data_IF_295345850844
#
_entry.id   IF_295345850844
#
_cell.length_a   1.000
_cell.length_b   1.000
_cell.length_c   1.000
_cell.angle_alpha   90.00
_cell.angle_beta   90.00
_cell.angle_gamma   90.00
#
_symmetry.space_group_name_H-M   'P 1'
#
loop_
_entity.id
_entity.type
_entity.pdbx_description
1 polymer ?
#
# COMPACT_ATOMS: atom_id res chain seq x y z
N UNK A 1 -13.25 -9.35 8.43
CA UNK A 1 -12.45 -8.48 7.49
C UNK A 1 -11.12 -9.83 7.06
N UNK A 2 -11.58 -9.60 5.31
CA UNK A 2 -10.37 -10.44 5.41
C UNK A 2 -9.14 -9.36 4.17
N UNK A 3 -7.80 -9.54 4.57
CA UNK A 3 -6.85 -8.71 3.73
C UNK A 3 -5.84 -9.53 3.32
N UNK A 4 -5.74 -9.24 1.86
CA UNK A 4 -4.58 -10.04 1.45
C UNK A 4 -3.57 -9.10 -0.03
N UNK A 5 -2.47 -9.79 0.16
CA UNK A 5 -1.53 -8.87 -0.19
C UNK A 5 -0.29 -9.59 -0.75
N UNK A 6 0.21 -9.79 -1.61
CA UNK A 6 1.55 -10.79 -2.29
C UNK A 6 2.67 -9.52 -2.99
N UNK A 7 3.65 -9.49 -2.30
CA UNK A 7 4.17 -8.28 -3.03
C UNK A 7 5.71 -8.93 -3.81
N UNK A 8 5.28 -10.04 -4.30
CA UNK A 8 5.95 -11.33 -5.26
C UNK A 8 4.85 -11.16 -6.53
N UNK A 9 3.70 -10.66 -6.34
CA UNK A 9 2.76 -11.04 -7.21
C UNK A 9 2.64 -9.74 -8.22
N UNK A 10 2.87 -9.26 -9.22
CA UNK A 10 2.89 -7.97 -10.25
C UNK A 10 1.53 -7.42 -10.21
N UNK A 11 0.34 -8.56 -9.64
CA UNK A 11 -0.86 -7.49 -9.44
C UNK A 11 -1.27 -7.07 -8.29
N UNK A 12 -0.15 -7.43 -7.11
CA UNK A 12 -0.22 -6.36 -5.98
C UNK A 12 0.77 -5.39 -5.60
N UNK A 13 1.94 -5.84 -6.53
CA UNK A 13 3.33 -5.00 -6.58
C UNK A 13 4.27 -4.65 -7.90
N UNK A 14 3.99 -3.49 -8.20
CA UNK A 14 4.23 -3.22 -9.69
C UNK A 14 5.54 -2.03 -9.62
N UNK A 15 6.13 -2.09 -9.76
CA UNK A 15 7.42 -3.04 -10.66
C UNK A 15 7.71 -4.15 -9.02
N UNK A 16 7.80 -5.40 -9.30
CA UNK A 16 8.59 -6.10 -8.48
C UNK A 16 10.24 -5.87 -8.14
N UNK A 17 10.35 -6.83 -6.42
CA UNK A 17 11.96 -6.13 -6.07
C UNK A 17 12.32 -4.74 -5.90
N UNK A 18 13.72 -5.33 -5.59
CA UNK A 18 13.90 -3.33 -5.29
C UNK A 18 13.87 -2.98 -6.77
N UNK A 19 14.61 -1.33 -6.51
CA UNK A 19 14.31 -0.80 -7.49
C UNK A 19 15.17 0.61 -7.67
N UNK A 20 15.47 1.09 -8.73
CA UNK A 20 15.72 2.35 -8.38
C UNK A 20 15.28 3.99 -7.71
N UNK A 21 16.26 4.65 -7.20
CA UNK A 21 15.32 6.08 -6.38
C UNK A 21 14.38 6.83 -8.14
N UNK A 22 13.71 7.73 -7.00
CA UNK A 22 12.64 8.31 -7.84
C UNK A 22 11.66 7.02 -8.16
N UNK A 23 12.06 5.53 -8.91
CA UNK A 23 11.03 5.10 -9.09
C UNK A 23 9.50 5.10 -8.92
N UNK A 24 8.58 4.78 -9.51
CA UNK A 24 7.01 4.72 -9.09
C UNK A 24 6.45 3.48 -8.78
N UNK A 25 6.36 3.02 -7.76
CA UNK A 25 5.96 1.73 -7.29
C UNK A 25 4.69 1.87 -7.17
N UNK A 26 3.33 1.03 -7.66
CA UNK A 26 1.74 0.74 -6.84
C UNK A 26 1.88 -0.79 -6.07
N UNK A 27 1.29 -0.30 -5.17
CA UNK A 27 1.14 -1.59 -4.07
C UNK A 27 -0.57 -1.37 -3.96
N UNK A 28 -0.97 -2.42 -3.98
CA UNK A 28 -2.39 -2.91 -3.89
C UNK A 28 -2.85 -3.59 -2.78
N UNK A 29 -3.40 -4.11 -2.31
CA UNK A 29 -4.14 -4.73 -1.19
C UNK A 29 -5.87 -4.95 -1.54
N UNK A 30 -6.15 -6.81 -0.80
CA UNK A 30 -7.44 -7.07 -1.51
C UNK A 30 -8.02 -6.67 -0.53
N UNK A 31 -9.01 -6.29 0.30
CA UNK A 31 -10.03 -5.84 0.88
C UNK A 31 -11.46 -6.92 1.00
N UNK A 32 -11.61 -7.74 1.91
CA UNK A 32 -12.92 -8.22 1.59
C UNK A 32 -13.91 -8.29 3.45
N UNK A 33 -14.80 -7.85 2.95
CA UNK A 33 -16.02 -7.92 4.38
C UNK A 33 -15.98 -6.21 4.46
N UNK A 34 -16.63 -5.51 5.44
CA UNK A 34 -16.95 -4.24 5.71
C UNK A 34 -15.83 -3.67 6.25
N UNK A 35 -15.78 -2.52 5.95
CA UNK A 35 -14.94 -1.83 6.42
C UNK A 35 -14.89 -0.20 6.32
N UNK A 36 -13.90 0.32 7.17
CA UNK A 36 -13.73 1.53 6.45
C UNK A 36 -12.58 2.17 5.61
N UNK A 37 -12.06 3.62 6.20
CA UNK A 37 -11.06 4.20 5.13
C UNK A 37 -9.97 2.85 5.02
N UNK A 38 -9.19 2.55 3.74
CA UNK A 38 -7.60 2.25 3.38
C UNK A 38 -6.51 2.92 3.41
N UNK A 39 -5.53 3.03 3.72
CA UNK A 39 -4.37 3.56 3.87
C UNK A 39 -3.27 2.97 3.76
N UNK A 40 -2.24 3.14 2.56
CA UNK A 40 -0.94 2.96 2.92
C UNK A 40 0.02 3.33 3.87
N UNK A 41 0.68 3.18 4.42
CA UNK A 41 1.46 3.91 5.46
C UNK A 41 3.15 3.61 4.88
N UNK A 42 3.58 4.66 5.27
CA UNK A 42 5.46 3.78 4.52
C UNK A 42 6.01 5.10 5.72
N UNK A 43 7.41 3.92 5.92
CA UNK A 43 8.40 4.66 6.67
C UNK A 43 9.86 4.23 6.06
N UNK A 44 10.92 5.48 6.10
CA UNK A 44 12.18 5.59 6.11
C UNK A 44 12.76 6.54 7.00
N UNK A 45 12.62 6.76 8.01
CA UNK A 45 12.67 7.98 9.08
C UNK A 45 11.73 9.00 9.77
N UNK A 46 10.53 8.82 8.38
CA UNK A 46 9.78 9.98 8.26
C UNK A 46 8.40 8.43 8.28
N UNK A 47 7.55 8.93 8.59
CA UNK A 47 6.18 8.06 8.70
C UNK A 47 5.08 9.24 7.52
N UNK A 48 4.53 8.80 7.03
CA UNK A 48 3.57 9.33 5.65
C UNK A 48 2.95 7.84 6.01
N UNK A 49 1.28 8.86 5.34
CA UNK A 49 -0.07 7.79 5.26
C UNK A 49 -0.60 8.23 4.33
N UNK A 50 -0.39 7.48 3.13
CA UNK A 50 -1.49 7.17 1.66
C UNK A 50 -3.19 7.24 1.90
N UNK A 51 -3.65 7.89 1.50
CA UNK A 51 -5.22 7.30 1.20
C UNK A 51 -5.27 6.22 -0.42
N UNK A 52 -5.60 5.02 -0.22
CA UNK A 52 -5.61 4.20 -1.02
C UNK A 52 -6.88 4.35 -1.67
N UNK A 53 -6.91 4.18 -3.31
CA UNK A 53 -8.11 4.05 -4.12
C UNK A 53 -8.86 3.00 -4.57
N UNK A 54 -9.84 2.74 -4.21
CA UNK A 54 -10.75 1.26 -4.70
C UNK A 54 -10.94 1.33 -6.30
N UNK A 55 -9.98 0.50 -6.77
CA UNK A 55 -10.21 0.11 -8.67
C UNK A 55 -11.37 -1.00 -8.51
N UNK A 56 -12.00 -1.88 -7.81
CA UNK A 56 -13.15 -2.74 -8.16
C UNK A 56 -12.98 -4.18 -7.55
N UNK A 57 -13.42 -4.81 -7.26
CA UNK A 57 -13.94 -6.27 -6.65
C UNK A 57 -13.17 -6.02 -5.42
N UNK A 58 -12.96 -5.28 -4.73
CA UNK A 58 -12.63 -5.31 -3.50
C UNK A 58 -10.59 -4.72 -3.46
N UNK A 59 -10.14 -4.51 -4.35
CA UNK A 59 -9.36 -4.20 -4.45
C UNK A 59 -8.78 -2.36 -4.56
N UNK A 60 -7.57 -2.18 -3.56
CA UNK A 60 -7.69 -0.92 -3.58
C UNK A 60 -5.67 -0.74 -3.86
N UNK A 61 -5.73 0.63 -4.33
CA UNK A 61 -4.20 1.13 -4.70
C UNK A 61 -3.90 1.95 -4.45
N UNK A 62 -2.12 2.64 -4.18
CA UNK A 62 -1.70 4.01 -4.05
C UNK A 62 -0.75 3.70 -4.73
N UNK A 63 0.12 4.67 -5.65
CA UNK A 63 1.37 4.87 -5.81
C UNK A 63 1.90 5.75 -5.13
N UNK A 64 3.29 5.25 -5.29
CA UNK A 64 4.10 6.61 -4.61
C UNK A 64 5.76 6.37 -5.27
N UNK A 65 6.33 7.40 -5.62
CA UNK A 65 7.74 8.13 -5.68
C UNK A 65 8.51 7.43 -4.68
N UNK A 66 9.40 6.09 -4.89
CA UNK A 66 10.47 5.93 -4.02
C UNK A 66 11.70 7.06 -3.94
N UNK A 67 11.57 7.30 -2.66
CA UNK A 67 12.73 8.35 -2.30
C UNK A 67 14.13 8.91 -3.24
N UNK A 68 14.44 9.98 -3.38
CA UNK A 68 15.36 10.33 -4.26
C UNK A 68 16.75 9.80 -3.64
N UNK A 69 16.73 9.42 -2.87
CA UNK A 69 17.98 8.34 -2.25
C UNK A 69 17.87 7.41 -1.63
N UNK A 70 19.40 6.19 -1.88
CA UNK A 70 19.07 4.80 -2.13
C UNK A 70 19.14 4.76 -0.73
N UNK A 71 17.79 4.00 0.34
CA UNK A 71 17.27 4.08 1.39
C UNK A 71 16.46 2.78 1.44
N UNK A 72 15.89 2.01 2.67
CA UNK A 72 15.40 1.39 2.48
C UNK A 72 13.93 1.91 2.80
N UNK A 73 12.74 1.40 2.34
CA UNK A 73 11.40 1.85 2.42
C UNK A 73 10.31 1.15 2.96
N UNK A 74 9.89 0.74 4.14
CA UNK A 74 8.90 0.38 4.91
C UNK A 74 7.52 0.52 4.75
N UNK A 75 6.73 -0.26 4.18
CA UNK A 75 4.99 -0.04 4.09
C UNK A 75 4.56 -0.96 4.81
N UNK A 76 3.40 -0.61 5.41
CA UNK A 76 2.38 -1.42 5.60
C UNK A 76 0.91 -0.87 5.22
N UNK A 77 -0.34 -1.90 5.40
CA UNK A 77 -1.63 -1.44 4.57
C UNK A 77 -1.69 -1.08 6.24
N UNK A 78 -2.91 -0.07 6.17
CA UNK A 78 -3.94 0.32 7.33
C UNK A 78 -5.66 0.31 7.00
N UNK A 79 -6.33 -0.46 7.47
CA UNK A 79 -7.76 -0.51 7.17
C UNK A 79 -8.59 -0.47 8.20
N UNK A 80 -9.29 0.24 8.30
CA UNK A 80 -10.40 1.07 9.18
C UNK A 80 -11.56 -0.09 9.44
N UNK A 81 -11.90 -0.35 11.07
CA UNK A 81 -13.07 -1.59 11.48
C UNK A 81 -14.15 -0.38 11.30
N UNK A 82 -15.27 -2.04 11.40
CA UNK A 82 -16.38 -0.67 11.61
C UNK A 82 -16.54 0.01 11.73
N UNK A 83 -15.66 0.10 13.12
CA UNK A 83 -16.05 1.43 14.18
C UNK A 83 -14.93 2.36 14.42
N UNK A 84 -14.54 2.43 13.33
CA UNK A 84 -13.09 3.48 13.25
C UNK A 84 -11.83 3.37 13.90
N UNK A 85 -11.33 2.18 13.84
CA UNK A 85 -10.10 1.83 14.35
C UNK A 85 -9.23 0.97 13.16
N UNK A 86 -7.98 1.69 13.08
CA UNK A 86 -7.32 1.27 11.66
C UNK A 86 -6.23 -0.23 12.56
#
# INVERSE_FOLDING_TARGET
>A
MELYHNSQDIAFRNPLGAVTVGTQVTLRLMVQGRHGRVQLRTWNGEELYIPMIETGLGMYEATIACPNEPILLWYDFQVEDERGHF
#
